data_IF_070325001285
#
_entry.id   IF_070325001285
#
_cell.length_a   1.000
_cell.length_b   1.000
_cell.length_c   1.000
_cell.angle_alpha   90.00
_cell.angle_beta   90.00
_cell.angle_gamma   90.00
#
_symmetry.space_group_name_H-M   'P 1'
#
loop_
_entity.id
_entity.type
_entity.pdbx_description
1 polymer ?
#
# COMPACT_ATOMS: atom_id res chain seq x y z
N UNK A 1 19.89 76.79 -21.80
CA UNK A 1 19.10 76.45 -20.80
C UNK A 1 19.43 74.97 -20.17
N UNK A 2 19.06 74.98 -18.97
CA UNK A 2 19.71 73.62 -17.80
C UNK A 2 19.84 72.44 -18.25
N UNK A 3 20.15 71.65 -17.40
CA UNK A 3 20.20 70.17 -17.32
C UNK A 3 21.28 69.22 -17.69
N UNK A 4 21.74 68.63 -17.69
CA UNK A 4 22.59 68.02 -16.05
C UNK A 4 23.18 66.65 -16.29
N UNK A 5 24.51 66.31 -17.21
CA UNK A 5 24.88 65.18 -16.79
C UNK A 5 25.63 65.15 -15.69
N UNK A 6 25.52 64.41 -14.55
CA UNK A 6 27.06 64.01 -14.11
C UNK A 6 26.91 62.33 -13.59
N UNK A 7 27.94 61.59 -13.79
CA UNK A 7 28.31 60.27 -13.14
C UNK A 7 28.89 59.91 -12.40
N UNK A 8 29.52 59.39 -11.82
CA UNK A 8 30.20 58.39 -10.63
C UNK A 8 30.64 59.04 -9.37
N UNK A 9 30.14 58.51 -8.08
CA UNK A 9 31.59 57.71 -7.34
C UNK A 9 31.18 56.62 -6.57
N UNK A 10 31.67 54.93 -6.16
CA UNK A 10 31.03 54.68 -4.75
C UNK A 10 32.08 55.01 -3.59
N UNK A 11 31.95 54.61 -2.48
CA UNK A 11 32.64 53.77 -2.06
C UNK A 11 31.95 52.80 -0.99
N UNK A 12 32.09 51.23 -0.38
CA UNK A 12 32.24 50.70 0.68
C UNK A 12 31.20 51.39 2.28
N UNK A 13 30.44 49.94 2.97
CA UNK A 13 30.94 49.79 3.94
C UNK A 13 30.29 48.36 4.11
N UNK A 14 31.05 47.35 4.77
CA UNK A 14 30.82 46.55 5.73
C UNK A 14 30.51 46.88 7.43
N UNK A 15 29.23 45.95 7.39
CA UNK A 15 29.12 45.44 9.15
C UNK A 15 27.99 44.65 8.97
N UNK A 16 27.75 44.23 10.49
CA UNK A 16 27.94 42.34 10.48
C UNK A 16 26.49 41.65 10.59
N UNK A 17 26.76 40.47 10.31
CA UNK A 17 25.53 39.27 10.59
C UNK A 17 25.40 39.26 12.15
N UNK A 18 24.18 39.52 13.23
CA UNK A 18 24.02 39.13 14.18
C UNK A 18 23.27 37.57 14.28
N UNK A 19 23.90 36.48 15.05
CA UNK A 19 23.20 35.22 15.47
C UNK A 19 22.10 35.52 16.30
N UNK A 20 21.23 34.91 15.67
CA UNK A 20 19.57 34.43 16.30
C UNK A 20 20.23 33.63 17.12
N UNK A 21 20.37 33.39 18.88
CA UNK A 21 20.17 32.36 19.18
C UNK A 21 18.62 32.13 19.71
N UNK A 22 18.30 30.94 19.68
CA UNK A 22 17.37 30.19 19.72
C UNK A 22 17.46 29.53 21.22
N UNK A 23 16.40 30.58 21.91
CA UNK A 23 15.77 29.42 23.11
C UNK A 23 14.54 28.78 23.01
N UNK A 24 14.50 27.70 24.19
CA UNK A 24 13.76 27.22 23.99
C UNK A 24 12.30 27.43 25.32
N UNK A 25 11.21 27.46 24.62
CA UNK A 25 9.99 27.49 26.41
C UNK A 25 10.22 27.04 27.41
N UNK A 26 9.79 28.07 28.19
CA UNK A 26 10.03 28.18 29.73
C UNK A 26 8.59 26.94 29.37
N UNK A 27 8.71 25.83 30.63
CA UNK A 27 7.66 25.39 31.56
C UNK A 27 6.91 26.03 32.67
N UNK A 28 5.68 25.98 32.33
CA UNK A 28 5.02 26.56 33.22
C UNK A 28 4.54 25.37 34.15
N UNK A 29 4.81 25.53 35.43
CA UNK A 29 4.50 24.82 36.92
C UNK A 29 3.17 24.56 37.42
N UNK A 30 2.46 23.63 36.95
CA UNK A 30 1.61 23.77 37.71
C UNK A 30 1.62 23.42 39.61
N UNK A 31 1.42 24.29 39.94
CA UNK A 31 1.55 24.50 41.81
C UNK A 31 0.23 23.35 42.10
N UNK A 32 0.28 23.29 43.79
CA UNK A 32 -0.71 22.29 44.17
C UNK A 32 -1.96 22.69 44.75
N UNK A 33 -2.78 22.34 44.63
CA UNK A 33 -4.58 22.78 44.97
C UNK A 33 -4.41 21.82 46.37
N UNK A 34 -4.57 22.66 47.75
CA UNK A 34 -4.57 22.68 48.67
C UNK A 34 -5.89 21.61 49.25
N UNK A 35 -6.13 20.83 50.29
CA UNK A 35 -6.70 20.73 51.17
C UNK A 35 -7.84 21.22 52.03
N UNK A 36 -9.28 20.89 51.80
CA UNK A 36 -10.04 20.78 52.37
C UNK A 36 -10.67 20.29 52.92
N UNK A 37 -11.09 19.74 54.51
CA UNK A 37 -11.78 18.69 55.14
C UNK A 37 -13.40 18.84 55.22
N UNK A 38 -13.52 17.62 55.75
CA UNK A 38 -15.26 17.97 56.45
C UNK A 38 -16.75 17.53 55.84
N UNK A 39 -17.28 16.35 56.38
CA UNK A 39 -18.54 16.08 56.31
C UNK A 39 -19.04 14.99 56.37
N UNK A 40 -19.27 14.10 57.06
CA UNK A 40 -19.42 13.05 57.44
C UNK A 40 -21.65 12.49 56.87
N UNK A 41 -21.58 11.50 56.51
CA UNK A 41 -23.08 10.50 57.37
C UNK A 41 -22.94 9.25 56.52
N UNK A 42 -22.53 8.18 56.82
CA UNK A 42 -23.25 6.62 56.78
C UNK A 42 -24.45 6.70 57.61
N UNK A 43 -25.26 5.29 57.94
CA UNK A 43 -25.49 4.72 58.10
C UNK A 43 -26.25 3.64 57.20
N UNK A 44 -25.42 2.34 57.54
CA UNK A 44 -26.19 0.86 57.13
C UNK A 44 -25.35 -0.59 56.18
N UNK A 45 -25.32 -1.04 56.98
CA UNK A 45 -24.99 -2.66 56.81
C UNK A 45 -25.90 -3.69 57.88
N UNK A 46 -25.81 -4.78 57.15
CA UNK A 46 -25.52 -5.71 57.14
C UNK A 46 -25.91 -7.13 56.21
N UNK A 47 -25.54 -8.22 55.93
CA UNK A 47 -24.45 -8.94 55.24
C UNK A 47 -24.91 -9.81 54.26
N UNK A 48 -23.41 -10.06 53.37
CA UNK A 48 -22.93 -11.42 53.44
C UNK A 48 -23.45 -12.45 52.01
N UNK A 49 -22.46 -12.99 50.97
CA UNK A 49 -22.42 -13.97 50.84
C UNK A 49 -21.03 -14.42 49.46
N UNK A 50 -19.78 -14.88 50.00
CA UNK A 50 -18.85 -14.55 48.52
C UNK A 50 -18.75 -15.69 47.99
N UNK A 51 -18.33 -15.36 46.54
CA UNK A 51 -18.42 -16.57 45.39
C UNK A 51 -17.10 -16.51 45.11
N UNK A 52 -16.16 -17.90 45.57
CA UNK A 52 -14.71 -18.12 45.24
C UNK A 52 -15.25 -18.36 43.50
N UNK A 53 -14.15 -18.04 42.96
CA UNK A 53 -14.00 -18.75 41.30
C UNK A 53 -13.26 -20.10 41.49
N UNK A 54 -13.92 -21.33 41.04
CA UNK A 54 -13.50 -22.70 40.60
C UNK A 54 -12.82 -22.93 39.61
N UNK A 55 -11.90 -23.57 39.49
CA UNK A 55 -10.33 -23.83 38.43
C UNK A 55 -11.16 -24.87 37.46
N UNK A 56 -11.10 -24.93 36.18
CA UNK A 56 -11.01 -25.75 35.51
C UNK A 56 -10.23 -26.16 34.86
N UNK A 57 -10.82 -28.02 34.81
CA UNK A 57 -9.28 -28.73 34.95
C UNK A 57 -8.96 -28.84 33.27
N UNK A 58 -7.91 -28.68 33.83
CA UNK A 58 -6.91 -30.06 32.41
C UNK A 58 -6.90 -31.31 32.17
N UNK A 59 -7.26 -31.59 30.97
CA UNK A 59 -7.85 -33.08 30.44
C UNK A 59 -6.06 -33.43 30.20
N UNK A 60 -5.47 -34.87 30.48
CA UNK A 60 -4.41 -34.84 29.93
C UNK A 60 -4.12 -35.20 28.61
N UNK A 61 -2.84 -35.08 27.95
CA UNK A 61 -2.84 -35.78 26.64
C UNK A 61 -1.69 -37.39 27.11
N UNK A 62 -2.19 -38.12 26.69
CA UNK A 62 -1.73 -39.43 26.90
C UNK A 62 -0.43 -39.71 25.70
N UNK A 63 0.66 -39.68 26.33
CA UNK A 63 2.03 -40.27 25.35
C UNK A 63 1.55 -41.81 25.52
N UNK A 64 1.78 -42.65 24.20
CA UNK A 64 2.37 -43.81 23.82
C UNK A 64 3.40 -43.93 23.28
N UNK A 65 4.98 -44.67 24.47
CA UNK A 65 5.88 -44.81 23.87
C UNK A 65 6.27 -46.37 23.03
N UNK A 66 6.65 -46.73 22.33
CA UNK A 66 6.76 -48.26 21.88
C UNK A 66 7.98 -47.63 20.79
N UNK A 67 9.13 -47.87 20.48
CA UNK A 67 10.08 -48.69 20.71
C UNK A 67 10.54 -49.47 19.88
N UNK A 68 11.54 -49.38 19.27
CA UNK A 68 11.98 -51.14 18.34
C UNK A 68 12.08 -51.29 16.96
N UNK A 69 12.80 -51.15 16.02
CA UNK A 69 14.11 -51.62 16.06
C UNK A 69 14.81 -51.80 14.65
N UNK A 70 15.42 -51.32 13.67
CA UNK A 70 16.86 -51.67 14.13
C UNK A 70 17.62 -51.96 12.76
N UNK A 71 18.28 -51.16 12.33
CA UNK A 71 19.69 -51.40 11.72
C UNK A 71 19.78 -52.54 9.74
N UNK A 72 20.30 -51.59 8.64
CA UNK A 72 21.72 -52.33 8.57
C UNK A 72 21.67 -51.55 7.34
N UNK A 73 23.27 -51.24 6.53
CA UNK A 73 23.34 -51.00 5.35
C UNK A 73 24.25 -52.41 4.61
N UNK A 74 24.08 -52.34 3.33
CA UNK A 74 24.98 -52.10 1.67
C UNK A 74 25.06 -53.73 2.01
N UNK A 75 26.28 -54.23 0.43
CA UNK A 75 26.21 -53.27 -0.55
C UNK A 75 26.13 -54.18 -1.72
N UNK A 76 26.75 -53.52 -3.15
CA UNK A 76 27.93 -54.46 -4.19
C UNK A 76 27.10 -54.40 -5.49
N UNK A 77 27.72 -54.36 -6.62
CA UNK A 77 28.04 -55.05 -7.72
C UNK A 77 26.96 -54.16 -8.85
N UNK A 78 27.29 -54.21 -10.20
CA UNK A 78 29.07 -53.79 -10.44
C UNK A 78 28.58 -55.00 -12.16
N UNK A 79 28.51 -54.44 -12.87
CA UNK A 79 28.89 -55.59 -14.32
C UNK A 79 28.69 -54.64 -15.80
N UNK A 80 29.93 -55.09 -16.45
CA UNK A 80 30.71 -54.10 -17.72
C UNK A 80 30.60 -54.33 -18.91
N UNK A 81 30.61 -53.36 -20.10
CA UNK A 81 31.07 -53.69 -21.48
C UNK A 81 29.97 -54.51 -22.47
N UNK A 82 29.94 -53.27 -23.51
CA UNK A 82 30.03 -54.37 -24.62
C UNK A 82 29.82 -52.76 -25.62
N UNK A 83 30.80 -52.27 -26.67
CA UNK A 83 31.30 -51.24 -27.81
C UNK A 83 30.37 -51.86 -28.93
N UNK A 84 29.70 -51.89 -29.60
CA UNK A 84 29.49 -51.87 -30.78
C UNK A 84 29.53 -50.63 -32.04
N UNK A 85 30.79 -50.52 -32.92
CA UNK A 85 30.90 -49.60 -34.02
C UNK A 85 30.45 -50.29 -35.48
N UNK A 86 29.39 -49.62 -35.88
CA UNK A 86 29.41 -49.74 -37.27
C UNK A 86 29.22 -48.32 -38.07
N UNK A 87 29.84 -48.14 -38.71
CA UNK A 87 30.38 -46.82 -39.93
C UNK A 87 28.94 -47.10 -41.01
N UNK A 88 28.64 -46.59 -41.26
CA UNK A 88 28.47 -45.84 -42.93
C UNK A 88 27.36 -44.94 -43.72
N UNK A 89 27.79 -43.81 -43.46
CA UNK A 89 27.93 -43.32 -45.21
C UNK A 89 26.38 -42.95 -45.52
N UNK A 90 26.02 -41.16 -45.82
CA UNK A 90 25.77 -40.73 -46.89
C UNK A 90 23.92 -40.83 -47.16
N UNK A 91 23.06 -39.92 -46.83
CA UNK A 91 21.85 -39.41 -47.63
C UNK A 91 21.24 -37.98 -46.94
N UNK A 92 21.58 -36.63 -47.65
CA UNK A 92 20.76 -35.76 -47.35
C UNK A 92 19.70 -36.16 -47.95
N UNK A 93 18.32 -35.38 -47.26
CA UNK A 93 17.98 -34.04 -48.11
C UNK A 93 17.56 -33.04 -47.24
N UNK A 94 18.11 -31.89 -47.71
CA UNK A 94 17.67 -30.22 -47.57
C UNK A 94 15.75 -30.80 -46.85
N UNK A 95 15.93 -29.90 -45.94
CA UNK A 95 14.56 -29.81 -45.03
C UNK A 95 14.78 -28.20 -44.34
N UNK A 96 14.33 -26.89 -45.15
CA UNK A 96 14.76 -25.77 -44.69
C UNK A 96 13.89 -25.78 -43.04
N UNK A 97 15.04 -25.21 -42.31
CA UNK A 97 14.91 -24.67 -40.88
C UNK A 97 14.14 -23.44 -40.84
N UNK A 98 12.56 -23.46 -41.33
CA UNK A 98 11.99 -22.47 -40.48
C UNK A 98 12.28 -22.10 -39.32
N UNK A 99 13.36 -20.84 -38.93
CA UNK A 99 13.41 -20.00 -37.94
C UNK A 99 12.27 -19.30 -37.22
N UNK A 100 12.02 -20.33 -36.71
CA UNK A 100 10.97 -19.76 -35.39
C UNK A 100 11.98 -18.79 -34.97
N UNK A 101 11.54 -17.77 -34.98
CA UNK A 101 11.74 -16.37 -34.81
C UNK A 101 10.73 -16.67 -33.44
N UNK A 102 11.48 -17.74 -32.14
CA UNK A 102 10.95 -17.53 -30.90
C UNK A 102 10.80 -15.62 -29.95
N UNK A 103 10.35 -14.66 -30.44
CA UNK A 103 10.14 -13.88 -30.14
C UNK A 103 9.85 -14.15 -28.54
N UNK A 104 11.16 -14.95 -27.61
CA UNK A 104 10.93 -14.84 -26.55
C UNK A 104 9.66 -13.29 -26.03
N UNK A 105 8.13 -13.50 -25.40
CA UNK A 105 7.71 -12.67 -25.10
C UNK A 105 8.10 -12.22 -23.82
N UNK A 106 9.05 -11.45 -23.86
CA UNK A 106 9.62 -11.00 -22.24
C UNK A 106 8.69 -10.50 -21.36
N UNK A 107 8.04 -11.37 -20.38
CA UNK A 107 7.16 -11.37 -19.75
C UNK A 107 7.33 -9.49 -19.17
N UNK A 108 6.43 -9.00 -19.39
CA UNK A 108 6.46 -7.47 -18.70
C UNK A 108 6.30 -6.99 -17.57
N UNK A 109 7.39 -6.58 -17.04
CA UNK A 109 8.08 -6.01 -15.95
C UNK A 109 6.62 -5.41 -15.29
N UNK A 110 6.25 -5.51 -13.66
CA UNK A 110 5.44 -5.60 -12.88
C UNK A 110 5.89 -4.46 -12.39
N UNK A 111 4.66 -3.45 -11.65
CA UNK A 111 5.44 -2.20 -10.73
C UNK A 111 5.04 -3.08 -9.55
N UNK A 112 5.96 -3.41 -8.48
CA UNK A 112 5.80 -3.36 -6.98
C UNK A 112 5.11 -2.36 -6.08
N UNK A 113 3.97 -2.43 -5.11
CA UNK A 113 3.85 -1.58 -4.22
C UNK A 113 4.09 -2.69 -3.00
N UNK A 114 5.08 -1.84 -2.25
CA UNK A 114 5.64 -2.31 -0.66
C UNK A 114 4.67 -1.70 0.06
N UNK A 115 4.19 -2.09 1.10
CA UNK A 115 2.98 -0.94 2.29
C UNK A 115 2.21 -1.99 3.09
N UNK A 116 0.80 -1.61 2.79
CA UNK A 116 -0.20 -1.91 4.19
C UNK A 116 -1.24 -2.60 3.63
N UNK A 117 -1.99 -3.96 3.86
CA UNK A 117 -2.96 -4.50 3.42
C UNK A 117 -3.93 -4.09 4.52
N UNK A 118 -5.47 -3.67 4.28
CA UNK A 118 -6.14 -4.22 5.73
C UNK A 118 -7.36 -4.58 5.01
N UNK A 119 -7.95 -5.12 5.77
CA UNK A 119 -9.55 -5.74 5.59
C UNK A 119 -10.54 -3.92 6.34
N UNK A 120 -11.58 -3.33 5.23
CA UNK A 120 -12.13 -2.14 5.34
C UNK A 120 -12.99 -2.86 5.88
N UNK A 121 -13.85 -2.63 6.68
CA UNK A 121 -15.28 -2.81 6.88
C UNK A 121 -15.95 -1.57 6.90
N UNK A 122 -17.18 -1.19 5.77
CA UNK A 122 -17.11 -0.20 5.70
C UNK A 122 -18.92 0.29 5.70
N UNK A 123 -19.32 1.21 6.54
CA UNK A 123 -20.50 1.08 6.96
C UNK A 123 -21.12 2.28 6.43
N UNK A 124 -21.85 2.49 5.84
CA UNK A 124 -22.16 3.59 4.76
C UNK A 124 -23.43 4.34 5.56
N UNK A 125 -23.86 5.63 5.60
CA UNK A 125 -25.02 6.26 6.62
C UNK A 125 -25.37 7.29 6.10
N UNK A 126 -26.13 7.81 6.50
CA UNK A 126 -26.96 9.27 6.34
C UNK A 126 -26.49 10.04 7.25
N UNK A 127 -26.29 10.24 8.52
CA UNK A 127 -25.37 10.83 9.46
C UNK A 127 -24.44 9.76 10.23
N UNK A 128 -23.59 10.72 10.68
CA UNK A 128 -22.60 10.32 11.72
C UNK A 128 -23.32 9.65 12.92
N UNK A 129 -23.12 8.56 13.25
CA UNK A 129 -23.67 7.80 14.77
C UNK A 129 -23.09 8.66 15.92
N UNK A 130 -24.26 9.00 16.38
CA UNK A 130 -24.04 9.35 17.75
C UNK A 130 -23.07 8.63 18.77
N UNK A 131 -22.26 9.56 19.98
CA UNK A 131 -22.37 8.40 20.69
C UNK A 131 -22.91 7.40 21.83
N UNK A 132 -22.92 6.69 22.37
CA UNK A 132 -23.89 5.42 23.23
C UNK A 132 -25.37 5.43 22.73
N UNK A 133 -25.39 5.85 20.94
CA UNK A 133 -26.46 5.39 20.32
C UNK A 133 -26.63 4.28 19.58
N UNK A 134 -27.69 3.19 18.99
CA UNK A 134 -27.84 2.26 18.16
C UNK A 134 -28.44 2.87 16.57
N UNK A 135 -27.16 3.20 15.61
CA UNK A 135 -27.76 3.81 14.40
C UNK A 135 -28.00 2.13 13.18
N UNK A 136 -28.83 2.31 12.63
CA UNK A 136 -28.59 1.35 10.80
C UNK A 136 -27.99 2.15 10.23
N UNK A 137 -27.46 1.44 9.47
CA UNK A 137 -26.28 1.95 8.03
C UNK A 137 -27.50 1.43 7.38
N UNK A 138 -27.35 2.46 5.95
CA UNK A 138 -27.67 2.30 4.99
C UNK A 138 -27.35 1.01 3.96
N UNK A 139 -25.92 0.92 4.22
CA UNK A 139 -25.16 -0.34 3.74
C UNK A 139 -24.00 -0.44 4.20
N UNK A 140 -23.16 -1.59 4.05
CA UNK A 140 -22.17 -2.71 4.44
C UNK A 140 -21.77 -3.18 3.65
N UNK A 141 -20.50 -3.24 3.31
CA UNK A 141 -19.54 -4.28 2.28
C UNK A 141 -17.63 -4.33 3.55
N UNK A 142 -17.41 -5.02 2.58
CA UNK A 142 -16.15 -5.72 3.11
C UNK A 142 -14.97 -5.11 2.02
N UNK A 143 -14.13 -4.32 2.18
CA UNK A 143 -13.45 -4.04 1.08
C UNK A 143 -11.84 -4.19 1.35
N UNK A 144 -11.19 -4.50 0.30
CA UNK A 144 -9.77 -4.18 0.50
C UNK A 144 -9.01 -3.16 0.75
N UNK A 145 -8.51 -2.79 1.98
CA UNK A 145 -7.80 -1.36 1.72
C UNK A 145 -6.14 -0.98 2.00
N UNK A 146 -5.66 -0.05 2.44
CA UNK A 146 -3.99 -0.29 2.70
C UNK A 146 -3.53 0.43 1.80
N UNK A 147 -2.60 1.72 2.10
CA UNK A 147 -2.65 2.68 0.48
C UNK A 147 -1.33 2.17 -0.45
N UNK A 148 -0.96 1.13 -0.16
CA UNK A 148 0.17 0.00 -1.35
C UNK A 148 -0.82 -0.85 -1.85
N UNK A 149 -1.82 -1.43 -1.21
CA UNK A 149 -2.59 -2.40 -1.66
C UNK A 149 -3.70 -1.70 -2.54
N UNK A 150 -4.11 -0.81 -1.91
CA UNK A 150 -5.34 0.40 -2.91
C UNK A 150 -4.74 0.79 -3.89
N UNK A 151 -3.48 0.90 -4.27
CA UNK A 151 -2.78 1.40 -5.79
C UNK A 151 -2.51 0.32 -6.47
N UNK A 152 -2.37 -1.12 -5.72
CA UNK A 152 -2.41 -2.46 -6.76
C UNK A 152 -3.77 -2.48 -7.50
N UNK A 153 -4.68 -1.95 -6.35
CA UNK A 153 -5.84 -2.21 -7.20
C UNK A 153 -5.81 -1.34 -8.05
N UNK A 154 -5.86 -0.08 -8.26
CA UNK A 154 -5.90 0.68 -9.23
C UNK A 154 -4.71 0.74 -10.54
N UNK A 155 -3.93 0.18 -10.54
CA UNK A 155 -2.89 -0.40 -11.40
C UNK A 155 -3.84 -1.25 -11.91
N UNK A 156 -4.00 -2.31 -11.38
CA UNK A 156 -4.25 -3.50 -12.19
C UNK A 156 -5.98 -2.99 -12.92
N UNK A 157 -6.77 -2.16 -12.60
CA UNK A 157 -7.69 -1.39 -13.21
C UNK A 157 -7.41 -0.89 -14.49
N UNK A 158 -5.98 -0.42 -14.70
CA UNK A 158 -5.42 0.71 -15.14
C UNK A 158 -4.46 -0.15 -16.24
N UNK A 159 -4.83 -1.33 -16.48
CA UNK A 159 -4.46 -2.15 -16.83
C UNK A 159 -2.71 -2.55 -16.81
N UNK A 160 -2.14 -2.22 -15.80
CA UNK A 160 -0.80 -2.30 -15.53
C UNK A 160 -0.46 -3.62 -14.92
N UNK A 161 0.32 -4.50 -14.85
CA UNK A 161 0.81 -5.78 -14.20
C UNK A 161 1.24 -5.10 -12.73
N UNK A 162 0.94 -5.75 -11.98
CA UNK A 162 1.41 -5.05 -10.68
C UNK A 162 1.18 -6.31 -9.33
N UNK A 163 2.14 -6.16 -8.17
CA UNK A 163 2.30 -6.73 -6.89
C UNK A 163 2.51 -6.49 -5.99
N UNK A 164 2.18 -6.76 -4.51
CA UNK A 164 1.79 -6.43 -3.54
C UNK A 164 3.00 -6.98 -2.55
N UNK A 165 3.64 -5.96 -1.89
CA UNK A 165 4.54 -7.17 -0.45
C UNK A 165 4.20 -6.28 0.62
N UNK A 166 3.62 -6.93 1.84
CA UNK A 166 3.32 -6.14 3.06
C UNK A 166 3.26 -7.67 3.72
N UNK A 167 2.75 -7.38 5.12
CA UNK A 167 2.85 -8.66 5.81
C UNK A 167 1.51 -9.26 6.02
N UNK A 168 1.12 -10.40 5.98
CA UNK A 168 -0.41 -11.15 6.24
C UNK A 168 -0.04 -12.34 7.23
N UNK A 169 -0.99 -12.38 7.66
CA UNK A 169 -1.33 -13.44 8.85
C UNK A 169 -2.11 -14.71 8.61
N UNK A 170 -1.75 -15.91 8.66
CA UNK A 170 -3.18 -16.77 8.57
C UNK A 170 -4.11 -16.64 9.34
N UNK A 171 -5.28 -16.55 8.35
CA UNK A 171 -6.92 -16.12 9.16
C UNK A 171 -7.93 -15.48 7.81
N UNK A 172 -8.94 -16.10 8.66
CA UNK A 172 -10.25 -15.88 7.71
C UNK A 172 -10.11 -14.04 7.03
N UNK A 173 -9.45 -13.22 7.72
CA UNK A 173 -9.40 -12.08 6.94
C UNK A 173 -8.06 -12.01 6.11
N UNK A 174 -7.18 -12.53 5.73
CA UNK A 174 -6.19 -12.59 5.27
C UNK A 174 -6.44 -13.66 4.07
N UNK A 175 -7.38 -14.84 4.07
CA UNK A 175 -7.84 -15.14 3.03
C UNK A 175 -8.50 -14.52 2.17
N UNK A 176 -9.71 -13.78 2.83
CA UNK A 176 -10.55 -12.75 2.10
C UNK A 176 -9.39 -11.75 1.45
N UNK A 177 -8.54 -11.23 1.79
CA UNK A 177 -7.62 -10.23 1.06
C UNK A 177 -6.73 -10.85 0.18
N UNK A 178 -6.07 -12.20 0.27
CA UNK A 178 -5.63 -12.61 -1.13
C UNK A 178 -6.19 -13.41 -1.83
N UNK A 179 -7.76 -13.18 -1.57
CA UNK A 179 -8.49 -13.86 -2.64
C UNK A 179 -9.35 -12.52 -3.74
N UNK A 180 -9.79 -11.56 -2.76
CA UNK A 180 -9.75 -10.49 -3.24
C UNK A 180 -8.34 -10.16 -4.29
N UNK A 181 -7.07 -10.07 -3.91
CA UNK A 181 -5.84 -9.67 -4.99
C UNK A 181 -6.30 -10.65 -5.94
N UNK A 182 -6.29 -11.53 -5.79
CA UNK A 182 -6.48 -12.64 -7.28
C UNK A 182 -7.36 -12.18 -8.26
N UNK A 183 -8.19 -11.98 -7.84
CA UNK A 183 -9.69 -11.58 -8.77
C UNK A 183 -9.26 -10.43 -9.00
N UNK A 184 -8.44 -9.44 -8.67
CA UNK A 184 -7.84 -8.52 -9.41
C UNK A 184 -6.44 -8.68 -10.39
N UNK A 185 -5.75 -10.17 -10.00
CA UNK A 185 -5.06 -10.17 -10.55
C UNK A 185 -3.48 -9.54 -10.21
N UNK A 186 -3.69 -9.24 -9.11
CA UNK A 186 -2.19 -8.73 -8.32
C UNK A 186 -1.76 -9.77 -7.69
N UNK A 187 0.14 -9.65 -8.38
CA UNK A 187 0.65 -10.92 -7.80
C UNK A 187 0.83 -10.79 -6.31
N UNK A 188 0.77 -11.91 -5.65
CA UNK A 188 0.97 -11.87 -4.15
C UNK A 188 2.18 -13.25 -3.80
N UNK A 189 2.86 -13.14 -4.45
CA UNK A 189 4.18 -13.95 -4.33
C UNK A 189 5.11 -13.78 -3.10
N UNK A 190 5.25 -12.34 -3.23
CA UNK A 190 5.87 -11.13 -2.34
C UNK A 190 5.84 -11.22 -0.94
N UNK A 191 4.30 -11.78 -0.75
CA UNK A 191 3.81 -10.96 0.96
C UNK A 191 4.66 -11.96 1.89
N UNK A 192 4.76 -11.03 2.48
CA UNK A 192 5.88 -11.54 3.99
C UNK A 192 4.83 -12.29 4.97
N UNK A 193 4.88 -13.66 5.33
CA UNK A 193 3.78 -14.07 6.07
C UNK A 193 4.11 -14.36 7.73
N UNK A 194 3.78 -13.85 8.46
CA UNK A 194 3.81 -13.87 10.09
C UNK A 194 3.45 -15.35 10.22
N UNK A 195 4.15 -15.79 11.19
CA UNK A 195 3.45 -17.32 12.28
C UNK A 195 2.49 -16.87 12.88
N UNK A 196 1.90 -15.52 13.53
CA UNK A 196 1.15 -15.28 14.53
C UNK A 196 0.89 -14.17 14.22
N UNK A 197 -0.49 -13.51 15.10
CA UNK A 197 -0.58 -12.23 14.67
C UNK A 197 -2.25 -12.34 14.18
N UNK A 198 -2.91 -11.35 14.07
CA UNK A 198 -4.23 -10.96 13.06
C UNK A 198 -3.45 -9.79 11.77
N UNK A 199 -3.68 -10.10 11.07
CA UNK A 199 -3.90 -9.06 9.88
C UNK A 199 -5.02 -8.07 10.06
N UNK A 200 -4.77 -6.79 9.87
CA UNK A 200 -4.96 -5.51 10.38
C UNK A 200 -6.55 -5.27 9.76
N UNK A 201 -7.52 -4.73 10.60
CA UNK A 201 -9.07 -4.86 10.02
C UNK A 201 -9.53 -3.49 10.71
N UNK A 202 -9.78 -2.57 9.76
CA UNK A 202 -10.68 -1.07 10.02
C UNK A 202 -11.97 -1.02 10.00
N UNK A 203 -12.57 -0.15 11.35
CA UNK A 203 -13.92 0.31 10.96
C UNK A 203 -14.04 1.46 10.24
N UNK A 204 -14.97 1.48 9.22
CA UNK A 204 -14.87 2.51 8.31
C UNK A 204 -16.50 3.29 8.36
N UNK A 205 -16.52 4.25 8.39
CA UNK A 205 -17.79 5.21 8.44
C UNK A 205 -17.68 5.84 7.37
N UNK A 206 -18.67 5.94 6.32
CA UNK A 206 -18.69 6.73 5.64
C UNK A 206 -20.27 7.53 5.11
N UNK A 207 -20.51 9.05 5.45
CA UNK A 207 -21.12 9.27 5.12
C UNK A 207 -21.67 9.95 3.86
N UNK A 208 -22.81 9.58 3.43
CA UNK A 208 -23.49 10.14 1.91
C UNK A 208 -23.89 11.27 1.82
N UNK A 209 -24.10 12.10 3.23
CA UNK A 209 -24.73 13.25 2.93
C UNK A 209 -23.44 14.31 2.97
N UNK A 210 -22.04 14.26 3.24
CA UNK A 210 -20.99 15.26 3.13
C UNK A 210 -19.78 14.85 2.07
N UNK A 211 -20.03 13.48 2.20
CA UNK A 211 -19.19 12.84 1.95
C UNK A 211 -17.55 12.39 2.47
N UNK A 212 -17.81 12.96 3.66
CA UNK A 212 -16.71 12.42 4.97
C UNK A 212 -16.25 11.14 5.17
N UNK A 213 -15.62 10.31 5.52
CA UNK A 213 -15.27 9.34 6.09
C UNK A 213 -14.16 9.64 7.14
N UNK A 214 -14.97 8.27 8.44
CA UNK A 214 -13.91 8.35 9.75
C UNK A 214 -13.18 6.83 9.68
N UNK A 215 -12.31 5.89 9.73
CA UNK A 215 -11.32 5.14 10.00
C UNK A 215 -10.94 5.32 11.29
N UNK A 216 -12.04 4.10 11.99
CA UNK A 216 -11.48 2.85 13.28
C UNK A 216 -10.31 2.41 13.01
N UNK A 217 -8.71 2.45 13.02
CA UNK A 217 -7.72 1.54 13.12
C UNK A 217 -7.68 0.61 13.74
N UNK A 218 -6.94 -0.54 13.20
CA UNK A 218 -7.39 -1.68 14.84
C UNK A 218 -5.64 -1.11 15.52
N UNK A 219 -5.99 -1.34 16.79
CA UNK A 219 -5.16 -1.06 17.64
C UNK A 219 -3.53 -1.26 17.45
N UNK A 220 -3.16 -2.40 16.68
CA UNK A 220 -1.99 -2.82 16.03
C UNK A 220 -1.50 -3.47 14.96
N UNK A 221 -0.54 -3.75 14.26
CA UNK A 221 -0.42 -4.03 12.90
C UNK A 221 0.44 -5.19 13.44
N UNK A 222 0.37 -6.23 12.20
CA UNK A 222 1.65 -6.95 12.20
C UNK A 222 2.83 -6.28 12.07
N UNK A 223 3.89 -7.36 12.14
CA UNK A 223 5.57 -6.80 12.44
C UNK A 223 5.64 -6.46 10.34
N UNK A 224 5.88 -4.82 10.26
CA UNK A 224 5.79 -4.88 8.71
C UNK A 224 6.94 -5.02 7.90
N UNK A 225 7.09 -5.21 6.97
CA UNK A 225 7.92 -5.92 5.75
C UNK A 225 9.29 -5.14 6.50
N UNK A 226 10.61 -6.75 6.82
CA UNK A 226 11.75 -6.25 7.14
C UNK A 226 12.97 -5.69 5.75
N UNK A 227 13.59 -4.80 6.03
CA UNK A 227 14.90 -5.49 4.78
C UNK A 227 15.58 -6.79 4.28
N UNK A 228 15.43 -7.80 5.52
CA UNK A 228 15.61 -9.30 4.98
C UNK A 228 14.58 -9.95 4.37
N UNK A 229 13.72 -9.32 4.29
CA UNK A 229 12.14 -9.64 3.41
C UNK A 229 12.40 -9.14 1.98
N UNK A 230 12.99 -8.24 2.16
CA UNK A 230 13.27 -7.51 0.86
C UNK A 230 14.42 -7.85 0.09
N UNK A 231 15.15 -8.40 0.65
CA UNK A 231 16.56 -8.97 0.14
C UNK A 231 15.98 -9.86 -0.71
N UNK A 232 14.95 -11.03 -0.19
CA UNK A 232 14.59 -12.25 -1.16
C UNK A 232 14.04 -11.75 -2.71
N UNK A 233 13.20 -10.65 -2.85
CA UNK A 233 12.88 -10.30 -4.00
C UNK A 233 13.87 -10.55 -5.13
N UNK A 234 13.40 -10.88 -5.80
CA UNK A 234 14.53 -10.91 -7.40
C UNK A 234 13.71 -9.28 -8.53
N UNK A 235 14.15 -8.51 -7.58
CA UNK A 235 14.33 -7.00 -8.38
C UNK A 235 14.32 -6.97 -9.91
N UNK A 236 14.70 -7.82 -10.72
CA UNK A 236 15.04 -7.86 -12.12
C UNK A 236 13.33 -8.12 -12.78
N UNK A 237 12.26 -8.66 -11.70
CA UNK A 237 10.94 -8.49 -12.44
C UNK A 237 10.37 -7.24 -12.55
N UNK A 238 10.78 -6.51 -11.74
CA UNK A 238 10.19 -4.77 -11.29
C UNK A 238 10.66 -3.83 -12.33
N UNK A 239 10.03 -2.83 -13.17
CA UNK A 239 10.34 -1.69 -14.17
C UNK A 239 9.92 -0.54 -13.01
N UNK A 240 9.04 -0.51 -11.91
CA UNK A 240 8.64 0.42 -10.94
C UNK A 240 8.95 -0.22 -9.61
N UNK A 241 9.32 0.45 -8.35
CA UNK A 241 8.91 -0.05 -7.16
C UNK A 241 8.78 0.79 -6.26
N UNK A 242 7.42 1.14 -5.83
CA UNK A 242 6.36 1.96 -4.97
C UNK A 242 6.61 1.66 -3.41
N UNK A 243 6.84 2.44 -2.63
CA UNK A 243 7.29 2.30 -0.99
C UNK A 243 6.09 3.31 -0.34
N UNK A 244 5.08 2.45 -0.05
CA UNK A 244 4.31 3.54 1.44
C UNK A 244 5.27 3.55 2.39
N UNK A 245 5.34 4.52 3.51
CA UNK A 245 6.26 5.70 4.37
C UNK A 245 5.81 4.53 5.95
N UNK A 246 6.85 3.59 6.01
CA UNK A 246 5.63 3.16 7.37
C UNK A 246 7.30 2.62 8.56
N UNK A 247 8.16 1.89 8.33
CA UNK A 247 9.25 1.53 9.16
C UNK A 247 10.20 2.39 8.28
N UNK A 248 10.59 3.12 8.24
CA UNK A 248 11.79 4.10 7.74
C UNK A 248 13.20 3.51 7.81
N UNK A 249 13.45 3.07 8.97
CA UNK A 249 14.81 2.23 9.13
C UNK A 249 15.05 1.08 8.38
N UNK A 250 14.41 0.31 8.09
CA UNK A 250 14.09 -0.77 7.45
C UNK A 250 13.89 -0.47 5.77
N UNK A 251 13.08 0.43 5.64
CA UNK A 251 12.87 0.76 4.28
C UNK A 251 13.61 1.38 3.67
N UNK A 252 14.81 2.15 4.11
CA UNK A 252 15.69 3.09 3.96
C UNK A 252 16.62 1.72 3.16
N UNK A 253 16.86 1.00 4.05
CA UNK A 253 17.89 -0.42 3.21
C UNK A 253 17.49 -0.91 2.53
N UNK A 254 15.92 -1.04 1.85
CA UNK A 254 15.63 -1.97 1.03
C UNK A 254 15.63 -0.61 -0.34
N UNK A 255 15.46 0.84 -0.31
CA UNK A 255 15.90 1.80 -0.85
C UNK A 255 17.27 1.76 -1.44
N UNK A 256 18.41 1.45 -0.67
CA UNK A 256 19.69 1.38 -0.90
C UNK A 256 20.18 0.13 -1.72
N UNK A 257 19.24 -0.96 -1.55
CA UNK A 257 19.77 -2.23 -2.16
C UNK A 257 18.87 -1.66 -3.79
N UNK A 258 17.65 -0.92 -3.83
CA UNK A 258 17.60 -0.94 -5.54
C UNK A 258 18.37 0.23 -5.79
N UNK A 259 19.11 1.25 -5.01
CA UNK A 259 19.76 2.10 -5.56
C UNK A 259 21.06 1.27 -5.94
N UNK A 260 21.53 -0.11 -5.91
CA UNK A 260 22.81 -0.42 -5.42
C UNK A 260 22.87 -1.46 -7.07
N UNK A 261 21.57 -1.96 -7.10
CA UNK A 261 20.87 -2.76 -8.19
C UNK A 261 21.04 -1.81 -9.52
N UNK A 262 20.66 -0.97 -9.17
CA UNK A 262 20.86 0.07 -10.40
C UNK A 262 21.92 1.07 -10.45
N UNK A 263 22.78 0.39 -10.00
CA UNK A 263 24.30 1.01 -10.10
C UNK A 263 24.85 0.38 -11.46
N UNK A 264 24.81 -0.82 -11.60
CA UNK A 264 24.86 -1.62 -12.40
C UNK A 264 24.46 -2.64 -13.06
N UNK A 265 23.03 -1.44 -13.28
CA UNK A 265 22.35 -1.71 -14.70
C UNK A 265 22.22 -0.68 -15.95
N UNK A 266 22.15 -0.68 -16.97
CA UNK A 266 22.33 0.11 -17.95
C UNK A 266 21.03 1.13 -17.68
N UNK A 267 20.78 2.13 -18.29
CA UNK A 267 19.39 3.34 -17.82
C UNK A 267 18.12 2.88 -18.27
N UNK A 268 17.46 1.74 -19.41
CA UNK A 268 16.87 0.96 -19.88
C UNK A 268 16.08 -0.01 -18.73
N UNK A 269 17.02 -0.34 -18.22
CA UNK A 269 16.73 -1.53 -17.50
C UNK A 269 16.94 -1.33 -15.88
N UNK A 270 16.88 0.09 -15.73
CA UNK A 270 16.84 0.85 -13.76
C UNK A 270 15.44 0.68 -13.51
N UNK A 271 15.06 0.65 -12.50
CA UNK A 271 13.96 0.41 -11.63
C UNK A 271 13.82 1.80 -11.54
N UNK A 272 12.67 2.30 -12.03
CA UNK A 272 12.12 3.36 -11.32
C UNK A 272 11.47 3.70 -9.78
N UNK A 273 12.12 4.29 -9.18
CA UNK A 273 11.02 3.89 -7.38
C UNK A 273 10.48 5.54 -7.21
N UNK A 274 9.49 5.18 -6.39
CA UNK A 274 8.83 6.62 -5.58
C UNK A 274 8.51 5.87 -4.34
N UNK A 275 8.18 7.07 -3.44
CA UNK A 275 8.29 6.62 -2.01
C UNK A 275 6.89 8.05 -1.81
N UNK A 276 5.82 7.06 -0.98
CA UNK A 276 4.67 7.56 0.29
C UNK A 276 5.10 8.35 0.92
N UNK A 277 5.38 9.45 2.06
CA UNK A 277 5.29 10.03 3.21
C UNK A 277 3.88 10.57 3.48
N UNK A 278 2.90 9.93 3.95
CA UNK A 278 1.55 9.96 4.11
C UNK A 278 1.82 10.46 5.65
N UNK A 279 2.22 10.06 6.50
CA UNK A 279 1.41 10.16 8.13
C UNK A 279 2.48 10.98 8.95
N UNK A 280 2.65 12.15 9.07
CA UNK A 280 3.06 13.13 10.31
C UNK A 280 4.14 12.50 10.93
N UNK A 281 4.91 11.62 10.70
CA UNK A 281 5.95 11.10 11.79
C UNK A 281 7.48 11.53 11.41
N UNK A 282 8.12 12.07 12.01
CA UNK A 282 9.58 12.59 11.94
C UNK A 282 10.22 11.34 11.40
N UNK A 283 10.00 9.93 11.79
CA UNK A 283 10.99 9.16 11.67
C UNK A 283 11.37 8.50 9.66
N UNK A 284 9.41 9.24 9.55
CA UNK A 284 9.28 8.85 8.00
C UNK A 284 10.12 10.11 7.13
N UNK A 285 10.58 11.27 7.46
CA UNK A 285 10.96 12.10 6.81
C UNK A 285 12.54 11.94 6.30
N UNK A 286 13.12 11.02 7.00
CA UNK A 286 14.09 10.50 6.18
C UNK A 286 14.32 9.99 5.34
N UNK A 287 13.06 9.46 4.34
CA UNK A 287 11.96 8.61 2.98
C UNK A 287 12.59 9.86 1.97
N UNK A 288 12.23 11.76 2.42
CA UNK A 288 12.76 12.12 1.12
C UNK A 288 13.32 12.16 0.26
N UNK A 289 14.84 11.68 0.58
CA UNK A 289 16.14 11.72 0.44
C UNK A 289 16.33 10.67 -0.70
N UNK A 290 14.74 9.49 -1.40
CA UNK A 290 15.49 8.80 -1.96
C UNK A 290 14.06 8.28 -2.73
N UNK A 291 14.39 7.98 -3.97
CA UNK A 291 13.25 7.31 -5.23
C UNK A 291 13.65 8.83 -6.04
N UNK A 292 12.95 8.35 -7.48
CA UNK A 292 13.15 9.40 -8.63
C UNK A 292 11.68 10.33 -7.96
N UNK A 293 10.83 9.81 -7.52
CA UNK A 293 8.85 10.54 -7.56
C UNK A 293 9.00 10.53 -5.63
N UNK A 294 8.37 11.16 -5.32
CA UNK A 294 8.59 11.36 -3.50
C UNK A 294 6.96 11.99 -3.58
N UNK A 295 6.25 11.45 -2.84
CA UNK A 295 4.90 12.07 -2.82
C UNK A 295 4.75 12.11 -1.31
N UNK A 296 4.22 13.53 -1.15
CA UNK A 296 3.86 13.96 0.04
C UNK A 296 2.29 14.50 0.12
N UNK A 297 1.81 13.86 1.36
CA UNK A 297 0.84 13.92 1.69
C UNK A 297 0.34 15.47 2.38
N UNK A 298 -0.95 16.22 2.14
CA UNK A 298 -1.63 17.34 3.04
C UNK A 298 -1.26 17.36 4.62
N UNK A 299 -1.11 16.56 4.92
CA UNK A 299 -1.35 16.20 6.50
C UNK A 299 0.15 16.39 6.86
N UNK A 300 1.02 15.71 6.36
CA UNK A 300 2.46 15.82 6.66
C UNK A 300 2.84 17.15 6.11
N UNK A 301 2.54 17.72 4.92
CA UNK A 301 2.91 19.59 4.78
C UNK A 301 1.60 20.47 5.96
N UNK A 302 1.19 20.16 6.44
CA UNK A 302 0.38 20.89 7.36
C UNK A 302 0.88 20.59 8.48
N UNK A 303 1.36 19.42 9.22
CA UNK A 303 2.15 18.66 10.64
C UNK A 303 3.31 20.13 10.39
N UNK A 304 3.96 20.31 8.74
CA UNK A 304 5.39 20.69 8.88
C UNK A 304 4.98 22.17 8.78
N UNK A 305 3.46 22.74 8.95
CA UNK A 305 3.24 24.30 8.89
C UNK A 305 3.13 24.87 7.57
N UNK A 306 3.26 24.49 6.52
CA UNK A 306 2.63 24.47 5.41
C UNK A 306 1.28 25.04 5.08
N UNK A 307 0.63 25.79 3.56
CA UNK A 307 -0.74 26.07 3.78
C UNK A 307 -1.04 25.95 2.95
N UNK A 308 0.03 25.82 1.80
CA UNK A 308 -0.79 25.35 0.53
C UNK A 308 0.29 23.74 0.11
N UNK A 309 -0.11 23.37 -1.20
CA UNK A 309 0.70 22.31 -2.02
C UNK A 309 1.83 22.81 -2.16
N UNK A 310 1.95 24.56 -3.39
CA UNK A 310 3.16 25.40 -3.50
C UNK A 310 3.81 25.12 -2.24
N UNK A 311 3.38 25.69 -1.36
CA UNK A 311 4.49 26.04 -0.20
C UNK A 311 5.04 24.96 0.52
N UNK A 312 4.84 23.34 0.44
CA UNK A 312 5.31 22.71 1.17
C UNK A 312 6.45 22.11 0.17
N UNK A 313 5.95 22.08 -1.52
CA UNK A 313 7.12 21.76 -2.29
C UNK A 313 7.60 22.78 -2.31
N UNK A 314 8.14 23.95 -2.11
CA UNK A 314 9.19 24.94 -2.27
C UNK A 314 9.65 24.60 -1.00
N UNK A 315 9.33 24.72 0.35
CA UNK A 315 10.09 24.13 1.62
C UNK A 315 10.49 22.68 1.83
N UNK A 316 10.08 21.87 1.11
CA UNK A 316 10.49 20.03 1.01
C UNK A 316 11.55 19.51 -0.25
N UNK A 317 11.71 20.51 -1.40
CA UNK A 317 12.00 20.08 -2.22
C UNK A 317 13.68 19.99 -1.85
N UNK A 318 14.18 20.86 -1.52
CA UNK A 318 15.75 20.47 -0.90
C UNK A 318 16.03 19.42 -0.47
N UNK A 319 14.84 18.44 0.44
CA UNK A 319 15.20 17.35 1.24
C UNK A 319 14.86 15.98 0.17
N UNK A 320 14.50 16.06 -1.26
CA UNK A 320 14.78 15.28 -2.20
C UNK A 320 15.58 14.96 -2.69
N UNK A 321 16.47 13.93 -3.44
CA UNK A 321 17.59 13.53 -4.23
C UNK A 321 17.66 14.23 -5.44
N UNK A 322 18.65 14.37 -5.87
CA UNK A 322 19.09 15.07 -6.93
C UNK A 322 18.36 14.81 -8.02
N UNK A 323 17.55 15.43 -8.87
CA UNK A 323 16.89 14.77 -10.22
C UNK A 323 15.60 14.37 -9.83
N UNK A 324 15.12 14.18 -8.57
CA UNK A 324 13.97 13.64 -8.43
C UNK A 324 12.63 14.73 -8.48
N UNK A 325 11.58 14.41 -8.59
CA UNK A 325 10.36 15.04 -8.36
C UNK A 325 9.80 15.12 -7.01
N UNK A 326 9.07 15.74 -6.29
CA UNK A 326 8.12 15.97 -5.58
C UNK A 326 6.92 16.66 -5.68
N UNK A 327 5.76 15.61 -5.29
CA UNK A 327 4.47 15.94 -5.96
C UNK A 327 3.78 15.99 -4.29
N UNK A 328 2.83 17.01 -4.13
CA UNK A 328 1.77 17.37 -3.47
C UNK A 328 0.40 17.13 -3.10
N UNK A 329 -0.39 16.16 -3.46
CA UNK A 329 -1.58 16.70 -3.61
C UNK A 329 -2.49 17.09 -2.40
N UNK A 330 -3.64 18.01 -2.87
CA UNK A 330 -3.87 18.98 -2.12
C UNK A 330 -5.61 18.92 -1.86
N UNK A 331 -6.39 17.46 -2.14
CA UNK A 331 -7.74 17.05 -2.37
C UNK A 331 -8.33 18.10 -3.15
N UNK A 332 -9.43 18.49 -3.08
CA UNK A 332 -9.94 19.14 -4.13
C UNK A 332 -9.44 20.56 -4.47
N UNK A 333 -8.34 20.74 -3.92
CA UNK A 333 -7.62 21.97 -4.70
C UNK A 333 -6.82 21.48 -5.77
N UNK A 334 -6.78 20.19 -6.12
CA UNK A 334 -5.67 19.68 -7.06
C UNK A 334 -4.45 19.24 -6.62
N UNK A 335 -3.60 18.96 -7.36
CA UNK A 335 -2.29 18.88 -7.20
C UNK A 335 -1.29 19.27 -8.12
N UNK A 336 -0.36 19.13 -7.40
CA UNK A 336 1.46 20.35 -7.64
C UNK A 336 2.28 19.04 -7.59
N UNK A 337 3.66 19.56 -8.97
CA UNK A 337 4.66 18.56 -8.78
C UNK A 337 5.89 20.01 -9.05
N UNK A 338 7.03 19.78 -7.80
CA UNK A 338 7.92 20.43 -8.26
C UNK A 338 9.21 19.44 -8.68
N UNK A 339 9.98 19.97 -9.63
CA UNK A 339 10.86 18.70 -10.69
C UNK A 339 12.33 19.81 -10.39
N UNK A 340 13.53 18.96 -11.29
CA UNK A 340 14.74 19.63 -10.95
C UNK A 340 15.10 20.61 -11.81
N UNK A 341 14.03 20.66 -12.85
CA UNK A 341 14.01 22.09 -13.79
C UNK A 341 13.51 23.30 -12.77
N UNK A 342 13.09 23.13 -11.70
CA UNK A 342 12.45 24.28 -10.80
C UNK A 342 11.01 24.46 -10.99
N UNK A 343 10.32 24.27 -11.95
CA UNK A 343 8.92 24.68 -12.34
C UNK A 343 7.86 24.20 -11.97
N UNK A 344 7.34 24.65 -11.24
CA UNK A 344 5.93 24.17 -10.43
C UNK A 344 4.88 23.81 -11.79
N UNK A 345 4.46 23.23 -11.53
CA UNK A 345 3.03 22.00 -12.04
C UNK A 345 1.99 22.06 -11.55
N UNK A 346 1.19 22.09 -11.71
CA UNK A 346 -0.26 22.28 -11.29
C UNK A 346 -1.33 21.06 -11.85
N UNK A 347 -2.07 20.44 -11.65
CA UNK A 347 -3.44 20.43 -11.78
C UNK A 347 -4.63 20.29 -11.00
N UNK A 348 -5.53 21.22 -11.22
CA UNK A 348 -6.79 21.41 -10.50
C UNK A 348 -7.62 20.21 -10.70
N UNK A 349 -8.11 19.81 -9.72
CA UNK A 349 -9.07 18.70 -8.93
C UNK A 349 -10.10 18.23 -10.23
N UNK A 350 -10.43 17.07 -10.22
CA UNK A 350 -11.67 16.98 -11.82
C UNK A 350 -13.01 16.15 -10.45
N UNK A 351 -13.61 17.36 -9.45
CA UNK A 351 -14.89 16.81 -8.46
C UNK A 351 -15.77 16.07 -9.62
N UNK A 352 -16.20 15.14 -8.90
CA UNK A 352 -17.50 14.65 -9.60
C UNK A 352 -18.90 15.20 -9.31
N UNK A 353 -19.98 15.20 -10.43
CA UNK A 353 -21.33 16.07 -9.80
C UNK A 353 -21.71 15.65 -8.11
N UNK A 354 -21.07 14.92 -7.83
CA UNK A 354 -21.43 14.61 -6.08
C UNK A 354 -20.31 13.36 -6.17
N UNK A 355 -19.90 13.98 -4.50
CA UNK A 355 -18.73 12.89 -3.92
C UNK A 355 -19.54 12.50 -3.22
N UNK A 356 -19.14 11.13 -3.01
CA UNK A 356 -20.14 9.71 -2.26
C UNK A 356 -18.73 9.06 -1.67
N UNK A 357 -17.54 9.00 -2.03
CA UNK A 357 -16.99 7.75 -1.13
C UNK A 357 -15.23 8.56 -1.43
N UNK A 358 -14.90 9.12 -0.95
CA UNK A 358 -13.23 9.70 -0.78
C UNK A 358 -11.94 8.58 -0.38
N UNK A 359 -12.60 7.35 0.54
CA UNK A 359 -11.76 6.37 0.84
C UNK A 359 -10.79 5.50 -0.08
N UNK A 360 -9.65 5.75 -0.35
CA UNK A 360 -8.83 6.15 -1.23
C UNK A 360 -8.29 6.63 -2.25
N UNK A 361 -9.05 7.76 -2.66
CA UNK A 361 -8.64 8.70 -3.53
C UNK A 361 -7.24 9.16 -3.46
N UNK A 362 -6.67 9.01 -2.28
CA UNK A 362 -5.21 9.52 -2.32
C UNK A 362 -4.20 8.25 -3.25
N UNK A 363 -4.32 7.28 -2.98
CA UNK A 363 -4.03 6.48 -3.17
C UNK A 363 -4.45 5.92 -4.56
N UNK A 364 -5.81 5.93 -5.18
CA UNK A 364 -5.77 6.06 -6.61
C UNK A 364 -5.07 7.50 -7.01
N UNK A 365 -4.73 8.60 -7.15
CA UNK A 365 -3.77 9.86 -7.30
C UNK A 365 -2.33 8.90 -7.73
N UNK A 366 -2.14 8.96 -6.54
CA UNK A 366 -0.75 8.06 -6.63
C UNK A 366 -0.25 6.80 -7.73
N UNK A 367 -1.24 6.39 -7.97
CA UNK A 367 -1.50 4.72 -8.61
C UNK A 367 -1.73 5.33 -10.10
N UNK A 368 -2.48 6.17 -10.40
CA UNK A 368 -2.64 7.19 -11.51
C UNK A 368 -1.13 7.75 -12.14
N UNK A 369 -0.57 8.49 -11.06
CA UNK A 369 0.63 9.24 -11.44
C UNK A 369 1.78 8.31 -11.69
N UNK A 370 1.42 7.44 -11.12
CA UNK A 370 2.92 6.10 -11.44
C UNK A 370 2.23 5.44 -12.58
N UNK A 371 1.46 5.16 -12.76
CA UNK A 371 1.14 4.15 -13.94
C UNK A 371 1.41 5.25 -15.55
N UNK A 372 1.29 6.43 -15.19
CA UNK A 372 0.95 7.78 -16.46
C UNK A 372 2.63 7.96 -16.36
N UNK A 373 3.19 8.00 -15.63
CA UNK A 373 4.97 8.18 -15.82
C UNK A 373 5.54 6.80 -16.41
N UNK A 374 5.07 5.62 -15.81
CA UNK A 374 5.47 4.22 -16.09
C UNK A 374 5.45 4.18 -17.82
N UNK A 375 4.23 4.79 -18.13
CA UNK A 375 4.27 4.81 -19.55
C UNK A 375 4.51 5.90 -20.84
N UNK A 376 5.77 6.72 -19.58
CA UNK A 376 6.52 7.69 -20.42
C UNK A 376 5.78 8.77 -20.65
N UNK A 377 4.71 9.03 -20.05
CA UNK A 377 3.86 10.41 -19.96
C UNK A 377 4.77 11.84 -18.98
N UNK A 378 4.82 13.02 -19.86
CA UNK A 378 5.63 13.70 -18.73
C UNK A 378 4.78 14.27 -17.18
N UNK A 379 5.31 14.64 -16.48
CA UNK A 379 5.03 15.12 -15.37
C UNK A 379 3.54 16.01 -15.46
N UNK A 380 3.43 16.97 -16.03
CA UNK A 380 1.89 17.39 -16.40
C UNK A 380 0.61 16.59 -16.53
N UNK A 381 1.21 15.70 -17.59
CA UNK A 381 0.25 15.21 -17.92
C UNK A 381 0.07 13.87 -16.85
N UNK A 382 1.20 12.90 -16.04
CA UNK A 382 0.78 12.77 -15.39
C UNK A 382 0.10 12.96 -14.46
N UNK A 383 -0.18 14.47 -13.79
CA UNK A 383 -0.71 15.14 -12.43
C UNK A 383 -2.32 14.98 -12.76
N UNK A 384 -2.58 15.51 -14.53
CA UNK A 384 -3.81 15.72 -14.77
C UNK A 384 -4.23 14.73 -14.63
N UNK A 385 -3.62 13.48 -15.11
CA UNK A 385 -4.25 12.05 -15.35
C UNK A 385 -4.89 11.45 -13.70
N UNK A 386 -3.63 12.00 -12.63
CA UNK A 386 -3.96 11.68 -11.20
C UNK A 386 -5.34 12.29 -10.90
N UNK A 387 -5.30 13.30 -10.97
CA UNK A 387 -6.64 14.49 -10.63
C UNK A 387 -8.08 13.65 -10.65
N UNK A 388 -7.64 13.31 -12.48
CA UNK A 388 -8.84 13.35 -13.37
C UNK A 388 -9.37 11.14 -12.53
N UNK A 389 -8.84 10.65 -12.19
CA UNK A 389 -8.75 9.05 -11.98
C UNK A 389 -8.94 9.14 -10.57
N UNK A 390 -8.55 10.30 -9.52
CA UNK A 390 -9.03 9.95 -8.47
C UNK A 390 -10.77 11.12 -7.99
N UNK A 391 -10.31 11.50 -9.02
CA UNK A 391 -11.72 12.73 -8.88
C UNK A 391 -13.05 11.61 -9.28
N UNK A 392 -12.79 11.07 -10.37
CA UNK A 392 -14.11 10.09 -10.65
C UNK A 392 -14.01 8.98 -9.82
N UNK A 393 -12.82 8.31 -9.16
CA UNK A 393 -13.16 7.59 -8.09
C UNK A 393 -14.28 8.44 -6.67
N UNK A 394 -13.69 9.45 -6.48
CA UNK A 394 -15.01 9.99 -5.32
C UNK A 394 -16.47 9.79 -5.78
N UNK A 395 -16.63 9.47 -7.11
CA UNK A 395 -18.55 9.73 -7.53
C UNK A 395 -18.79 8.27 -7.36
N UNK A 396 -17.60 7.21 -7.04
CA UNK A 396 -18.09 5.85 -6.88
C UNK A 396 -17.50 5.21 -5.66
N UNK A 397 -18.42 3.91 -4.89
CA UNK A 397 -18.14 3.28 -3.86
C UNK A 397 -17.35 2.42 -4.29
N UNK A 398 -16.19 2.27 -3.58
CA UNK A 398 -14.72 1.45 -3.78
C UNK A 398 -14.39 2.16 -4.98
N UNK A 399 -14.03 1.30 -5.83
CA UNK A 399 -13.21 1.41 -6.95
C UNK A 399 -13.24 0.81 -8.44
N UNK A 400 -14.26 0.33 -8.59
CA UNK A 400 -15.18 -0.80 -9.90
C UNK A 400 -15.45 0.55 -10.48
N UNK A 401 -15.04 0.52 -11.92
CA UNK A 401 -15.75 1.71 -12.66
C UNK A 401 -15.27 3.06 -12.81
N UNK A 402 -14.05 3.21 -12.08
CA UNK A 402 -13.07 4.12 -12.19
C UNK A 402 -12.35 4.28 -13.83
N UNK A 403 -12.06 3.09 -14.44
CA UNK A 403 -11.97 3.06 -16.10
C UNK A 403 -13.64 2.56 -16.81
N UNK A 404 -13.56 3.36 -17.96
CA UNK A 404 -14.82 2.81 -18.61
C UNK A 404 -14.37 0.80 -19.24
N UNK A 405 -15.07 0.32 -18.74
CA UNK A 405 -15.11 -0.89 -19.81
C UNK A 405 -15.11 -0.98 -20.97
N UNK A 406 -13.58 -0.95 -21.35
CA UNK A 406 -13.73 -1.14 -23.13
C UNK A 406 -12.74 -1.57 -23.62
N UNK A 407 -11.73 -2.23 -23.01
CA UNK A 407 -10.54 -2.93 -23.48
C UNK A 407 -10.61 -4.12 -23.20
N UNK A 408 -10.63 -5.19 -23.54
CA UNK A 408 -10.83 -6.68 -24.05
C UNK A 408 -9.14 -6.84 -22.94
N UNK A 409 -9.34 -7.58 -21.95
CA UNK A 409 -8.48 -8.47 -20.81
C UNK A 409 -8.22 -9.39 -21.72
N UNK A 410 -6.82 -9.40 -21.61
CA UNK A 410 -6.68 -10.74 -22.48
C UNK A 410 -6.86 -11.80 -21.74
N UNK A 411 -7.42 -12.86 -22.33
CA UNK A 411 -7.98 -13.95 -21.53
C UNK A 411 -7.18 -14.72 -20.86
N UNK A 412 -7.07 -15.04 -19.47
CA UNK A 412 -5.63 -15.86 -19.12
C UNK A 412 -6.38 -17.19 -18.53
N UNK A 413 -7.32 -17.51 -19.24
CA UNK A 413 -7.77 -18.85 -19.53
C UNK A 413 -6.91 -19.74 -19.43
N UNK A 414 -5.75 -20.15 -20.16
CA UNK A 414 -5.22 -21.08 -20.54
C UNK A 414 -4.03 -21.38 -19.37
N UNK A 415 -3.73 -21.17 -18.17
CA UNK A 415 -3.09 -21.93 -17.23
C UNK A 415 -3.73 -22.49 -16.71
N UNK A 416 -3.41 -23.97 -17.35
CA UNK A 416 -4.56 -25.57 -16.88
C UNK A 416 -3.80 -25.56 -15.39
N UNK A 417 -4.13 -25.85 -14.29
CA UNK A 417 -4.07 -25.84 -12.75
C UNK A 417 -5.34 -27.42 -12.50
N UNK A 418 -3.89 -28.14 -12.03
CA UNK A 418 -4.43 -29.75 -11.73
C UNK A 418 -5.32 -29.84 -10.60
N UNK A 419 -6.87 -30.30 -11.31
CA UNK A 419 -7.92 -30.48 -9.89
C UNK A 419 -7.28 -31.43 -9.47
N UNK A 420 -7.44 -31.52 -8.23
CA UNK A 420 -7.83 -32.36 -7.60
C UNK A 420 -8.87 -33.10 -7.49
N UNK A 421 -9.74 -33.73 -8.17
CA UNK A 421 -10.83 -34.24 -7.52
C UNK A 421 -11.11 -35.33 -6.25
N UNK A 422 -11.99 -34.20 -5.47
CA UNK A 422 -12.47 -35.04 -4.14
C UNK A 422 -13.99 -35.06 -4.10
N UNK A 423 -14.63 -36.25 -4.83
CA UNK A 423 -16.15 -36.53 -5.11
C UNK A 423 -16.29 -37.08 -3.50
N UNK A 424 -17.22 -35.60 -3.13
CA UNK A 424 -18.42 -36.03 -2.48
C UNK A 424 -19.52 -35.82 -2.53
N UNK A 425 -20.37 -36.77 -2.94
CA UNK A 425 -22.17 -37.13 -3.32
C UNK A 425 -22.48 -36.86 -1.97
N UNK A 426 -23.58 -35.98 -2.38
CA UNK A 426 -24.99 -36.14 -1.10
C UNK A 426 -25.74 -35.19 -2.03
N UNK A 427 -26.85 -36.35 -2.06
CA UNK A 427 -28.06 -36.73 -2.23
C UNK A 427 -28.92 -35.25 -1.40
N UNK A 428 -29.53 -34.44 -2.84
CA UNK A 428 -30.76 -34.50 -2.99
C UNK A 428 -32.11 -34.41 -1.95
N UNK A 429 -32.57 -33.08 -1.86
CA UNK A 429 -33.68 -32.64 -0.94
C UNK A 429 -33.96 -30.98 -1.42
N UNK A 430 -35.30 -30.90 -2.36
CA UNK A 430 -35.63 -29.43 -2.88
C UNK A 430 -36.73 -29.29 -1.51
N UNK A 431 -36.74 -28.09 -1.08
CA UNK A 431 -38.91 -27.56 -0.77
C UNK A 431 -38.87 -26.43 -1.40
N UNK A 432 -39.92 -26.95 -2.52
CA UNK A 432 -41.27 -26.04 -2.80
C UNK A 432 -40.87 -24.51 -2.81
N UNK A 433 -41.26 -23.54 -3.81
CA UNK A 433 -41.45 -22.79 -3.94
C UNK A 433 -43.13 -21.91 -2.67
N UNK A 434 -42.79 -21.33 -1.86
CA UNK A 434 -44.14 -20.39 -1.40
C UNK A 434 -43.61 -18.56 -1.86
N UNK A 435 -44.88 -18.42 -2.56
CA UNK A 435 -44.92 -17.28 -3.19
C UNK A 435 -45.45 -16.03 -1.53
N UNK A 436 -44.83 -14.98 -1.10
CA UNK A 436 -45.91 -14.08 -0.51
C UNK A 436 -45.42 -12.84 -0.59
N UNK A 437 -46.01 -11.96 -1.42
CA UNK A 437 -46.26 -10.64 -1.41
C UNK A 437 -46.64 -9.85 -0.17
N UNK A 438 -45.13 -8.89 0.29
CA UNK A 438 -46.05 -7.84 0.90
C UNK A 438 -45.34 -6.90 0.97
N UNK A 439 -45.00 -5.42 0.39
CA UNK A 439 -44.44 -4.03 0.47
C UNK A 439 -45.54 -3.22 2.02
N UNK A 440 -44.68 -2.80 2.75
CA UNK A 440 -45.10 -1.70 3.52
C UNK A 440 -43.86 -1.07 4.13
N UNK A 441 -43.56 0.26 3.64
CA UNK A 441 -42.73 1.48 4.35
C UNK A 441 -41.47 0.84 5.05
#
# INVERSE_FOLDING_TARGET
>A
MQGGQAAAARPDSTLPVQGLEWEPPVQERAGPAGVGERGEQEPGSVPGTPLHPSPLREAPWRRSSGRGGGARAAPGSGDTILRDKRQRAKGTPSAGRAESSGSSLMEEKQILCVGLVVLDVINVVDKYPEEDTDTRCLSQRWQRGGNASNSCTVLSLLGAPCAFMGSLAPGHVANFLVADFRQRGVDVSQVAWQSRGETPCSCCIVNTSSGSRTIVLYDTNLPDVSAKDFEQVDLTRFKWIHIEGRNASEQVKMLQRIEQHNAGQPPEQKIRVSVEVEKPREELYQLFGYGDVVFVSKDVAKHLGFRSAVEALRGLYGRVRTGASLICAWAEEGADALGPDGRLLHSDAFPPPRVVDTLGAGDTFNASVIFSLSQGKSMQEALTFGCQVAGKKCGLQGFDGIVPQGGTRPDQSSRKCPRLATSCALTGAQPSLVKSSHWAW
#
